data_IF_035998980172
#
_entry.id   IF_035998980172
#
_cell.length_a   1.000
_cell.length_b   1.000
_cell.length_c   1.000
_cell.angle_alpha   90.00
_cell.angle_beta   90.00
_cell.angle_gamma   90.00
#
_symmetry.space_group_name_H-M   'P 1'
#
loop_
_entity.id
_entity.type
_entity.pdbx_description
1 polymer ?
#
# COMPACT_ATOMS: atom_id res chain seq x y z
N UNK A 1 13.99 47.26 -12.16
CA UNK A 1 15.38 46.10 -11.56
C UNK A 1 14.03 45.42 -11.63
N UNK A 2 14.30 43.81 -12.30
CA UNK A 2 13.48 42.56 -12.64
C UNK A 2 14.27 41.94 -11.77
N UNK A 3 13.33 41.25 -10.55
CA UNK A 3 13.98 40.25 -9.96
C UNK A 3 14.00 38.61 -10.87
N UNK A 4 15.13 37.87 -10.75
CA UNK A 4 14.85 36.67 -11.54
C UNK A 4 13.55 36.08 -11.01
N UNK A 5 12.91 35.36 -11.77
CA UNK A 5 11.86 34.61 -11.85
C UNK A 5 12.57 32.88 -11.36
N UNK A 6 12.78 32.85 -10.04
CA UNK A 6 13.26 31.22 -9.80
C UNK A 6 11.77 30.94 -9.82
N UNK A 7 11.76 30.14 -11.22
CA UNK A 7 11.42 28.62 -11.32
C UNK A 7 12.28 27.42 -10.86
N UNK A 8 11.87 27.44 -9.38
CA UNK A 8 12.30 26.29 -8.89
C UNK A 8 11.52 25.45 -9.41
N UNK A 9 12.32 24.21 -10.79
CA UNK A 9 11.65 23.69 -10.79
C UNK A 9 11.48 22.46 -9.09
N UNK A 10 10.61 22.44 -8.87
CA UNK A 10 10.01 22.20 -8.11
C UNK A 10 10.68 20.25 -8.26
N UNK A 11 11.45 19.03 -7.56
CA UNK A 11 11.73 18.13 -7.99
C UNK A 11 11.04 17.73 -6.43
N UNK A 12 11.02 16.16 -7.12
CA UNK A 12 10.35 15.37 -5.59
C UNK A 12 11.42 15.62 -4.47
N UNK A 13 12.10 16.76 -4.14
CA UNK A 13 13.17 16.57 -2.84
C UNK A 13 11.72 17.19 -1.92
N UNK A 14 10.45 17.73 -1.92
CA UNK A 14 9.54 17.86 -1.04
C UNK A 14 8.23 17.97 -1.75
N UNK A 15 7.67 16.71 -2.25
CA UNK A 15 6.40 16.33 -2.57
C UNK A 15 5.19 15.95 -1.19
N UNK A 16 4.41 16.92 -1.24
CA UNK A 16 3.32 16.89 0.36
C UNK A 16 2.08 15.89 -0.87
N UNK A 17 2.15 14.67 -0.06
CA UNK A 17 0.84 14.44 0.09
C UNK A 17 -0.27 14.56 1.60
N UNK A 18 -1.75 14.95 0.25
CA UNK A 18 -2.91 15.48 1.95
C UNK A 18 -3.86 15.21 1.29
N UNK A 19 -4.81 14.41 2.41
CA UNK A 19 -5.71 14.19 1.94
C UNK A 19 -6.74 14.58 2.41
N UNK A 20 -7.41 15.24 1.56
CA UNK A 20 -8.90 16.27 2.20
C UNK A 20 -10.47 15.59 2.88
N UNK A 21 -9.90 14.15 2.78
CA UNK A 21 -11.38 13.48 3.65
C UNK A 21 -10.44 13.52 5.44
N UNK A 22 -9.60 12.47 5.40
CA UNK A 22 -9.50 12.80 6.94
C UNK A 22 -8.00 13.51 7.61
N UNK A 23 -7.59 14.34 6.47
CA UNK A 23 -6.38 15.40 6.50
C UNK A 23 -4.97 15.10 6.95
N UNK A 24 -4.86 13.87 6.66
CA UNK A 24 -3.55 13.08 6.82
C UNK A 24 -2.77 13.96 6.12
N UNK A 25 -1.82 14.21 6.30
CA UNK A 25 -0.35 14.93 5.28
C UNK A 25 1.01 14.03 5.52
N UNK A 26 1.70 13.75 4.81
CA UNK A 26 2.49 13.01 4.06
C UNK A 26 4.02 13.74 3.41
N UNK A 27 4.90 13.98 3.96
CA UNK A 27 6.02 14.63 2.97
C UNK A 27 6.94 13.41 2.48
N UNK A 28 7.23 13.39 0.64
CA UNK A 28 8.29 12.31 0.82
C UNK A 28 8.87 13.11 -0.67
N UNK A 29 10.16 12.43 -0.57
CA UNK A 29 12.05 12.78 -1.36
C UNK A 29 11.29 11.92 -3.17
N UNK A 30 10.69 11.59 -3.02
CA UNK A 30 10.41 10.44 -4.33
C UNK A 30 9.44 10.67 -4.86
N UNK A 31 9.36 10.32 -6.30
CA UNK A 31 8.31 10.16 -6.98
C UNK A 31 7.69 8.48 -6.56
N UNK A 32 8.21 7.55 -6.64
CA UNK A 32 7.58 6.34 -6.28
C UNK A 32 7.44 6.31 -4.83
N UNK A 33 7.61 7.10 -3.82
CA UNK A 33 6.95 7.22 -2.52
C UNK A 33 5.78 7.94 -2.71
N UNK A 34 6.19 9.06 -3.05
CA UNK A 34 4.50 9.93 -3.31
C UNK A 34 3.39 8.64 -3.78
N UNK A 35 3.80 8.30 -5.16
CA UNK A 35 2.81 7.15 -5.76
C UNK A 35 2.15 5.74 -4.70
N UNK A 36 2.96 5.48 -3.98
CA UNK A 36 3.13 4.58 -2.77
C UNK A 36 2.15 4.91 -1.66
N UNK A 37 2.07 6.09 -1.43
CA UNK A 37 1.57 7.02 -0.28
C UNK A 37 0.23 6.83 -0.16
N UNK A 38 -0.48 7.73 -1.92
CA UNK A 38 -1.41 7.90 -2.39
C UNK A 38 -2.29 6.27 -2.23
N UNK A 39 -1.65 5.53 -3.09
CA UNK A 39 -2.25 4.33 -3.31
C UNK A 39 -2.78 3.49 -1.95
N UNK A 40 -1.76 3.32 -0.86
CA UNK A 40 -1.79 2.70 0.29
C UNK A 40 -3.00 4.05 1.18
N UNK A 41 -2.71 4.75 0.95
CA UNK A 41 -3.61 5.91 1.45
C UNK A 41 -5.28 5.38 1.01
N UNK A 42 -5.03 5.42 0.08
CA UNK A 42 -6.57 5.52 -0.80
C UNK A 42 -7.31 3.95 -0.26
N UNK A 43 -6.74 3.21 -0.37
CA UNK A 43 -6.62 1.54 -0.07
C UNK A 43 -7.31 1.61 1.19
N UNK A 44 -6.78 2.17 1.98
CA UNK A 44 -7.02 2.24 3.42
C UNK A 44 -8.22 3.17 3.69
N UNK A 45 -8.29 3.97 3.06
CA UNK A 45 -10.27 4.41 3.44
C UNK A 45 -10.56 3.52 2.45
N UNK A 46 -10.87 3.12 0.96
CA UNK A 46 -11.41 1.88 0.50
C UNK A 46 -12.09 0.49 1.20
N UNK A 47 -10.80 -0.08 2.30
CA UNK A 47 -11.48 -0.72 2.97
C UNK A 47 -11.94 -0.39 4.56
N UNK A 48 -11.57 0.62 4.80
CA UNK A 48 -12.25 1.29 6.24
C UNK A 48 -14.03 1.30 5.76
N UNK A 49 -14.37 2.09 4.32
CA UNK A 49 -15.42 2.35 3.79
C UNK A 49 -16.12 0.60 3.69
N UNK A 50 -16.14 -0.47 3.48
CA UNK A 50 -16.35 -1.53 3.45
C UNK A 50 -16.70 -2.20 4.38
N UNK A 51 -15.71 -2.33 5.50
CA UNK A 51 -16.51 -2.60 6.85
C UNK A 51 -17.47 -1.98 7.56
N UNK A 52 -18.33 -2.96 8.06
CA UNK A 52 -18.88 -2.47 9.33
C UNK A 52 -18.58 -2.06 10.31
N UNK A 53 -19.06 -1.76 11.28
CA UNK A 53 -18.89 -1.32 12.61
C UNK A 53 -18.11 -2.01 13.46
N UNK A 54 -18.40 -3.51 13.88
CA UNK A 54 -17.87 -4.39 14.34
C UNK A 54 -16.58 -5.06 13.93
N UNK A 55 -16.87 -4.89 12.44
CA UNK A 55 -15.57 -5.48 11.59
C UNK A 55 -14.40 -3.97 11.98
N UNK A 56 -14.75 -3.20 11.70
CA UNK A 56 -13.65 -1.81 12.07
C UNK A 56 -13.08 -1.96 13.29
N UNK A 57 -13.94 -2.22 14.21
CA UNK A 57 -13.42 -2.43 15.84
C UNK A 57 -12.58 -3.74 15.68
N UNK A 58 -12.77 -4.67 15.29
CA UNK A 58 -12.04 -5.70 15.19
C UNK A 58 -10.59 -5.56 14.47
N UNK A 59 -10.65 -5.09 13.41
CA UNK A 59 -9.63 -5.02 12.87
C UNK A 59 -8.44 -3.90 12.96
N UNK A 60 -9.32 -2.64 13.81
CA UNK A 60 -8.40 -1.76 14.69
C UNK A 60 -7.66 -2.27 15.90
N UNK A 61 -8.29 -3.10 16.69
CA UNK A 61 -7.96 -3.76 17.59
C UNK A 61 -6.98 -4.61 17.16
N UNK A 62 -6.85 -5.15 16.34
CA UNK A 62 -5.65 -6.40 15.96
C UNK A 62 -4.15 -5.80 15.38
N UNK A 63 -4.45 -4.31 14.56
CA UNK A 63 -4.07 -3.82 13.86
C UNK A 63 -2.58 -2.37 15.47
N UNK A 64 -3.65 -2.80 16.08
CA UNK A 64 -2.96 -1.95 17.48
C UNK A 64 -1.64 -2.92 17.94
N UNK A 65 -2.08 -4.04 17.98
CA UNK A 65 -0.95 -5.20 18.53
C UNK A 65 -0.03 -6.00 17.41
N UNK A 66 -0.49 -5.44 16.20
CA UNK A 66 0.52 -6.25 15.22
C UNK A 66 1.39 -5.09 14.91
N UNK A 67 1.04 -3.63 14.94
CA UNK A 67 1.60 -2.21 14.88
C UNK A 67 2.84 -2.19 16.22
N UNK A 68 2.32 -2.60 17.05
CA UNK A 68 3.08 -2.28 18.81
C UNK A 68 4.84 -3.42 18.97
N UNK A 69 4.67 -4.08 17.72
CA UNK A 69 5.55 -4.95 17.69
C UNK A 69 5.88 -5.89 16.12
N UNK A 70 7.04 -5.42 15.87
CA UNK A 70 7.13 -5.20 14.69
C UNK A 70 7.79 -7.06 14.69
N UNK A 71 7.71 -7.68 15.16
CA UNK A 71 8.21 -8.87 14.95
C UNK A 71 6.58 -9.76 14.93
N UNK A 72 5.55 -9.91 15.58
CA UNK A 72 4.28 -10.26 15.39
C UNK A 72 3.89 -9.95 14.12
N UNK A 73 3.86 -8.24 13.55
CA UNK A 73 3.49 -8.21 12.23
C UNK A 73 4.40 -9.04 11.07
N UNK A 74 5.87 -9.34 11.48
CA UNK A 74 6.76 -9.92 10.46
C UNK A 74 5.77 -11.47 9.96
N UNK A 75 5.57 -12.46 11.19
CA UNK A 75 4.86 -13.47 11.78
C UNK A 75 3.49 -13.53 10.80
N UNK A 76 2.99 -12.60 11.20
CA UNK A 76 1.40 -12.16 10.50
C UNK A 76 1.23 -12.31 9.27
N UNK A 77 2.67 -11.26 8.11
CA UNK A 77 2.61 -11.55 7.04
C UNK A 77 3.03 -13.09 6.65
N UNK A 78 4.07 -13.77 6.99
CA UNK A 78 4.35 -14.96 6.96
C UNK A 78 3.14 -15.84 6.69
N UNK A 79 2.50 -15.94 7.69
CA UNK A 79 1.17 -16.54 7.66
C UNK A 79 0.60 -16.17 6.38
N UNK A 80 0.05 -15.45 6.32
CA UNK A 80 -0.81 -14.18 4.78
C UNK A 80 0.06 -15.24 3.75
N UNK A 81 0.82 -15.18 3.37
CA UNK A 81 1.82 -15.29 2.19
C UNK A 81 1.96 -17.06 2.19
N UNK A 82 2.00 -17.77 2.97
CA UNK A 82 1.96 -19.17 2.98
C UNK A 82 0.37 -19.92 3.05
N UNK A 83 -0.59 -18.84 3.34
CA UNK A 83 -1.95 -19.06 2.98
C UNK A 83 -2.14 -18.86 1.39
N UNK A 84 -1.36 -18.14 0.88
CA UNK A 84 -2.12 -17.94 -0.46
C UNK A 84 -1.93 -19.44 -1.36
N UNK A 85 -2.89 -20.05 -2.25
CA UNK A 85 -3.26 -20.56 -2.74
C UNK A 85 -2.02 -21.15 -3.97
N UNK A 86 -1.03 -22.00 -3.56
CA UNK A 86 -0.30 -22.25 -5.11
C UNK A 86 -0.91 -22.34 -6.17
N UNK A 87 -0.67 -21.35 -6.99
CA UNK A 87 -1.33 -21.20 -8.50
C UNK A 87 -1.42 -22.69 -9.17
N UNK A 88 -2.30 -23.56 -9.47
CA UNK A 88 -2.45 -24.88 -9.96
C UNK A 88 -1.57 -25.02 -11.28
N UNK A 89 -0.57 -25.64 -11.42
CA UNK A 89 0.25 -25.54 -12.39
C UNK A 89 -0.89 -26.38 -13.49
N UNK A 90 -1.49 -25.29 -14.65
CA UNK A 90 -2.48 -25.90 -15.56
C UNK A 90 -1.66 -27.17 -16.32
N UNK A 91 -2.33 -28.49 -16.39
CA UNK A 91 -1.89 -29.57 -17.23
C UNK A 91 -2.04 -29.36 -18.29
N UNK A 92 -1.65 -28.30 -19.20
CA UNK A 92 -1.31 -28.63 -20.64
C UNK A 92 -0.05 -29.73 -20.97
N UNK A 93 -0.39 -31.09 -21.04
CA UNK A 93 0.58 -31.66 -21.35
C UNK A 93 0.07 -31.65 -23.01
N UNK A 94 1.07 -31.03 -24.24
CA UNK A 94 0.84 -31.12 -25.63
C UNK A 94 2.23 -32.63 -26.20
N UNK A 95 1.20 -33.80 -25.93
CA UNK A 95 1.61 -34.95 -26.50
C UNK A 95 1.77 -34.70 -27.93
N UNK A 96 2.67 -34.24 -28.74
CA UNK A 96 3.24 -34.19 -29.90
C UNK A 96 2.75 -35.74 -30.85
N UNK A 97 2.38 -35.40 -32.30
CA UNK A 97 2.52 -35.78 -33.15
C UNK A 97 4.19 -36.57 -33.45
N UNK A 98 4.74 -37.00 -33.93
CA UNK A 98 4.60 -38.19 -35.11
C UNK A 98 6.01 -39.03 -34.96
N UNK A 99 5.80 -40.41 -35.51
CA UNK A 99 6.21 -40.39 -36.96
C UNK A 99 5.06 -41.00 -37.63
#
# INVERSE_FOLDING_TARGET
>A
MSAPSHTAKQGWDQATFSCGRCGAKRTVTTEADYLKAICVHRDAHALWDRLNPIERDGLASILRVLLADVGLGREFLALMDNQQPATRPNPTTPEGATP
#
